data_IF_715055201640
#
_entry.id   IF_715055201640
#
_cell.length_a   1.000
_cell.length_b   1.000
_cell.length_c   1.000
_cell.angle_alpha   90.00
_cell.angle_beta   90.00
_cell.angle_gamma   90.00
#
_symmetry.space_group_name_H-M   'P 1'
#
loop_
_entity.id
_entity.type
_entity.pdbx_description
1 polymer ?
#
# COMPACT_ATOMS: atom_id res chain seq x y z
N UNK A 1 -22.72 8.99 14.67
CA UNK A 1 -22.75 9.04 15.89
C UNK A 1 -22.08 10.48 16.29
N UNK A 2 -22.52 10.66 17.44
CA UNK A 2 -21.66 12.62 17.98
C UNK A 2 -21.20 12.05 18.79
N UNK A 3 -19.49 12.15 18.70
CA UNK A 3 -18.22 12.26 19.21
C UNK A 3 -18.10 13.55 20.35
N UNK A 4 -19.04 14.48 20.46
CA UNK A 4 -19.14 15.39 21.31
C UNK A 4 -19.92 15.05 22.79
N UNK A 5 -21.07 14.33 22.46
CA UNK A 5 -21.79 13.85 23.47
C UNK A 5 -20.94 12.63 24.50
N UNK A 6 -20.30 11.54 23.42
CA UNK A 6 -19.88 10.59 24.00
C UNK A 6 -18.21 11.10 24.84
N UNK A 7 -17.98 12.07 24.74
CA UNK A 7 -16.78 12.90 25.30
C UNK A 7 -16.91 13.16 26.30
N UNK A 8 -18.50 14.02 26.36
CA UNK A 8 -18.97 14.64 27.77
C UNK A 8 -19.32 13.90 28.52
N UNK A 9 -20.15 12.47 28.34
CA UNK A 9 -20.53 11.90 29.12
C UNK A 9 -19.54 10.46 30.02
N UNK A 10 -18.79 10.15 28.78
CA UNK A 10 -18.20 8.39 29.27
C UNK A 10 -18.05 8.19 30.81
N UNK A 11 -17.38 9.70 31.33
CA UNK A 11 -17.23 9.26 33.11
C UNK A 11 -18.53 9.05 33.97
N UNK A 12 -19.73 9.76 33.50
CA UNK A 12 -20.85 9.29 34.26
C UNK A 12 -21.02 8.21 35.05
N UNK A 13 -21.97 7.43 35.61
CA UNK A 13 -22.24 6.34 36.37
C UNK A 13 -23.25 5.70 35.39
N UNK A 14 -24.07 6.80 34.79
CA UNK A 14 -24.97 6.24 33.96
C UNK A 14 -24.46 5.62 32.24
N UNK A 15 -23.29 6.43 32.30
CA UNK A 15 -23.02 5.69 30.69
C UNK A 15 -21.79 4.74 31.36
N UNK A 16 -21.24 4.34 31.99
CA UNK A 16 -20.55 3.14 32.37
C UNK A 16 -21.79 2.54 32.47
N UNK A 17 -22.78 2.35 33.27
CA UNK A 17 -23.53 1.23 33.52
C UNK A 17 -23.95 1.03 32.47
N UNK A 18 -24.60 1.68 31.09
CA UNK A 18 -24.84 1.52 30.18
C UNK A 18 -23.78 0.71 29.15
N UNK A 19 -22.75 1.28 29.23
CA UNK A 19 -21.68 0.22 28.53
C UNK A 19 -21.19 -0.94 29.14
N UNK A 20 -21.33 -1.05 30.16
CA UNK A 20 -21.01 -2.47 31.22
C UNK A 20 -22.10 -3.23 30.45
N UNK A 21 -23.31 -2.88 30.39
CA UNK A 21 -24.39 -3.79 30.02
C UNK A 21 -24.87 -3.91 28.65
N UNK A 22 -23.88 -2.87 27.46
CA UNK A 22 -23.62 -3.02 26.31
C UNK A 22 -22.60 -4.40 26.22
N UNK A 23 -21.48 -4.36 26.86
CA UNK A 23 -20.46 -4.94 26.79
C UNK A 23 -20.74 -6.29 27.35
N UNK A 24 -21.77 -6.77 28.66
CA UNK A 24 -22.69 -7.99 28.68
C UNK A 24 -23.10 -8.76 27.65
N UNK A 25 -23.95 -7.59 26.86
CA UNK A 25 -24.94 -8.44 26.00
C UNK A 25 -23.76 -8.91 24.40
N UNK A 26 -22.48 -7.74 24.30
CA UNK A 26 -21.95 -8.54 23.20
C UNK A 26 -21.80 -9.15 23.48
N UNK A 27 -20.10 -9.86 24.14
CA UNK A 27 -20.49 -10.82 24.59
C UNK A 27 -20.81 -12.08 24.66
N UNK A 28 -22.11 -11.93 25.28
CA UNK A 28 -23.01 -13.05 25.24
C UNK A 28 -23.57 -13.71 23.46
N UNK A 29 -23.07 -12.24 22.81
CA UNK A 29 -24.04 -12.56 21.32
C UNK A 29 -22.57 -13.13 20.37
N UNK A 30 -21.26 -12.43 20.93
CA UNK A 30 -20.48 -13.15 20.16
C UNK A 30 -19.56 -14.64 20.25
N UNK A 31 -19.58 -15.27 19.31
CA UNK A 31 -19.28 -16.92 19.56
C UNK A 31 -17.89 -17.26 18.67
N UNK A 32 -17.30 -17.99 19.25
CA UNK A 32 -16.23 -18.83 18.17
C UNK A 32 -15.02 -17.47 18.10
N UNK A 33 -14.39 -17.95 16.79
CA UNK A 33 -13.22 -16.81 16.69
C UNK A 33 -13.70 -15.11 17.10
N UNK A 34 -14.23 -14.66 17.34
CA UNK A 34 -14.41 -13.27 17.37
C UNK A 34 -14.74 -13.19 19.51
N UNK A 35 -14.97 -13.98 19.91
CA UNK A 35 -14.85 -13.84 21.29
C UNK A 35 -13.61 -13.06 22.02
N UNK A 36 -12.23 -13.62 21.41
CA UNK A 36 -11.23 -13.09 21.86
C UNK A 36 -10.81 -11.58 21.44
N UNK A 37 -11.98 -11.21 20.66
CA UNK A 37 -11.41 -9.91 19.89
C UNK A 37 -12.26 -8.86 20.99
N UNK A 38 -13.87 -9.52 21.10
CA UNK A 38 -14.06 -8.36 22.57
C UNK A 38 -13.62 -8.78 23.84
N UNK A 39 -13.32 -9.96 24.27
CA UNK A 39 -12.18 -9.78 25.18
C UNK A 39 -10.60 -8.65 25.90
N UNK A 40 -10.39 -8.85 24.47
CA UNK A 40 -9.29 -8.00 24.22
C UNK A 40 -9.78 -6.28 24.12
N UNK A 41 -11.06 -5.69 24.35
CA UNK A 41 -11.70 -5.17 24.53
C UNK A 41 -12.36 -4.21 25.52
N UNK A 42 -11.95 -5.23 26.86
CA UNK A 42 -12.75 -5.60 27.89
C UNK A 42 -12.98 -3.70 28.54
N UNK A 43 -14.30 -2.96 28.72
CA UNK A 43 -15.09 -2.08 29.10
C UNK A 43 -14.51 -1.16 28.09
N UNK A 44 -14.56 -1.03 26.72
CA UNK A 44 -14.52 -0.36 25.33
C UNK A 44 -15.50 -0.76 24.40
N UNK A 45 -16.77 -0.41 24.54
CA UNK A 45 -17.92 -1.01 23.91
C UNK A 45 -17.68 -0.69 22.41
N UNK A 46 -17.16 0.64 22.41
CA UNK A 46 -16.98 1.25 20.51
C UNK A 46 -15.34 0.87 20.42
N UNK A 47 -14.70 0.45 21.34
CA UNK A 47 -13.34 -0.44 20.75
C UNK A 47 -13.60 -1.61 20.32
N UNK A 48 -14.42 -2.37 21.07
CA UNK A 48 -14.84 -3.59 21.18
C UNK A 48 -15.72 -3.76 19.45
N UNK A 49 -16.83 -3.04 19.31
CA UNK A 49 -17.65 -2.61 17.90
C UNK A 49 -16.81 -2.80 16.86
N UNK A 50 -15.80 -1.79 17.08
CA UNK A 50 -15.26 -1.45 15.69
C UNK A 50 -13.87 -2.68 15.46
N UNK A 51 -13.41 -3.01 16.68
CA UNK A 51 -12.73 -4.38 16.42
C UNK A 51 -13.53 -5.73 15.75
N UNK A 52 -14.43 -6.04 16.14
CA UNK A 52 -15.91 -6.66 15.67
C UNK A 52 -15.99 -6.24 14.19
N UNK A 53 -16.19 -4.82 13.65
CA UNK A 53 -16.63 -4.81 12.37
C UNK A 53 -15.39 -5.00 11.37
N UNK A 54 -14.06 -4.87 12.11
CA UNK A 54 -12.61 -4.88 11.62
C UNK A 54 -12.29 -6.27 11.13
N UNK A 55 -12.85 -7.18 12.04
CA UNK A 55 -12.52 -8.71 12.14
C UNK A 55 -13.29 -9.30 10.98
N UNK A 56 -14.67 -9.05 11.27
CA UNK A 56 -15.57 -9.42 10.56
C UNK A 56 -15.42 -9.13 8.81
N UNK A 57 -15.37 -7.63 8.97
CA UNK A 57 -15.15 -7.09 7.35
C UNK A 57 -13.37 -7.77 7.00
N UNK A 58 -12.90 -8.37 6.99
CA UNK A 58 -11.50 -8.20 6.63
C UNK A 58 -11.72 -9.62 5.84
N UNK A 59 -12.78 -10.29 6.48
CA UNK A 59 -12.60 -11.49 5.56
C UNK A 59 -13.89 -11.51 4.28
N UNK A 60 -14.17 -10.67 4.16
CA UNK A 60 -15.28 -10.22 3.43
C UNK A 60 -15.08 -9.91 2.28
N UNK A 61 -16.10 -10.77 0.93
CA UNK A 61 -15.37 -10.48 -0.09
C UNK A 61 -15.32 -9.31 -1.10
N UNK A 62 -16.30 -8.11 0.17
CA UNK A 62 -16.24 -6.35 -0.52
C UNK A 62 -15.19 -6.04 0.11
N UNK A 63 -14.13 -6.37 1.17
CA UNK A 63 -12.64 -6.05 0.85
C UNK A 63 -11.96 -6.38 0.37
N UNK A 64 -12.43 -7.90 -0.23
CA UNK A 64 -11.20 -8.24 -1.40
C UNK A 64 -11.55 -7.82 -2.32
N UNK A 65 -12.53 -7.37 -3.09
CA UNK A 65 -12.61 -6.90 -3.51
C UNK A 65 -12.31 -5.19 -4.15
N UNK A 66 -12.39 -4.33 -3.31
CA UNK A 66 -11.75 -3.18 -2.88
C UNK A 66 -10.39 -3.17 -2.76
N UNK A 67 -9.94 -3.88 -2.37
CA UNK A 67 -8.25 -4.58 -2.40
C UNK A 67 -8.06 -4.28 -3.99
N UNK A 68 -8.60 -5.85 -4.47
CA UNK A 68 -8.53 -5.82 -6.16
C UNK A 68 -8.48 -4.55 -6.99
N UNK A 69 -9.67 -4.17 -6.87
CA UNK A 69 -10.18 -2.90 -7.38
C UNK A 69 -8.60 -1.55 -7.06
N UNK A 70 -8.17 -1.86 -5.81
CA UNK A 70 -7.25 -0.86 -6.11
C UNK A 70 -5.82 -1.03 -6.09
N UNK A 71 -5.60 -2.68 -5.99
CA UNK A 71 -4.72 -2.76 -6.97
C UNK A 71 -4.75 -2.45 -8.21
N UNK A 72 -5.80 -3.08 -8.85
CA UNK A 72 -6.09 -2.70 -10.59
C UNK A 72 -5.82 -1.41 -11.21
N UNK A 73 -6.73 -0.87 -10.07
CA UNK A 73 -6.99 0.90 -10.33
C UNK A 73 -5.06 1.66 -9.79
N UNK A 74 -4.20 1.24 -9.68
CA UNK A 74 -3.38 1.71 -9.17
C UNK A 74 -2.31 1.95 -10.43
N UNK A 75 -2.35 3.55 -10.64
CA UNK A 75 -1.46 3.53 -11.61
C UNK A 75 -0.47 4.80 -11.98
N UNK A 76 0.69 4.55 -12.21
CA UNK A 76 1.73 5.37 -12.17
C UNK A 76 1.22 6.89 -12.99
N UNK A 77 2.05 7.71 -11.87
CA UNK A 77 1.86 9.33 -13.00
C UNK A 77 3.03 9.75 -12.90
N UNK A 78 3.06 10.01 -14.71
CA UNK A 78 4.15 10.45 -14.63
C UNK A 78 4.61 12.14 -14.35
N UNK A 79 5.81 12.08 -13.81
CA UNK A 79 6.41 12.91 -13.08
C UNK A 79 6.50 12.71 -11.47
N UNK A 80 5.39 11.66 -11.04
CA UNK A 80 6.49 10.82 -9.56
C UNK A 80 7.73 10.05 -9.54
N UNK A 81 8.12 9.83 -8.22
CA UNK A 81 9.24 8.72 -8.07
C UNK A 81 8.79 7.36 -8.61
N UNK A 82 9.29 6.48 -9.58
CA UNK A 82 9.10 5.60 -9.81
C UNK A 82 9.25 4.18 -8.69
N UNK A 83 9.92 4.69 -7.66
CA UNK A 83 10.27 4.08 -6.47
C UNK A 83 8.60 4.22 -5.46
N UNK A 84 8.33 5.30 -5.15
CA UNK A 84 7.34 5.72 -4.73
C UNK A 84 5.88 4.71 -4.71
N UNK A 85 5.82 4.77 -6.72
CA UNK A 85 4.85 4.33 -7.19
C UNK A 85 5.07 2.05 -6.82
N UNK A 86 5.92 1.82 -6.95
CA UNK A 86 6.53 0.74 -7.05
C UNK A 86 6.07 0.13 -5.49
N UNK A 87 6.50 0.80 -4.48
CA UNK A 87 6.69 0.78 -2.80
C UNK A 87 4.54 0.60 -2.69
N UNK A 88 3.79 1.41 -3.60
CA UNK A 88 2.81 1.51 -3.31
C UNK A 88 1.86 0.28 -3.54
N UNK A 89 2.68 0.03 -4.65
CA UNK A 89 1.83 -1.16 -5.56
C UNK A 89 2.30 -2.77 -4.58
N UNK A 90 3.48 -2.57 -4.44
CA UNK A 90 3.88 -3.65 -2.83
C UNK A 90 2.73 -3.86 -2.22
N UNK A 91 2.46 -2.68 -1.70
CA UNK A 91 1.88 -2.43 0.00
C UNK A 91 0.76 -2.92 -0.65
N UNK A 92 -0.24 -2.40 -1.66
CA UNK A 92 -1.59 -2.78 -1.97
C UNK A 92 -1.86 -4.42 -1.95
N UNK A 93 -0.70 -4.95 -2.98
CA UNK A 93 -0.47 -6.30 -3.61
C UNK A 93 -0.51 -7.17 -2.51
N UNK A 94 0.43 -7.35 -1.54
CA UNK A 94 0.58 -7.57 0.04
C UNK A 94 -0.70 -7.66 0.91
N UNK A 95 -0.77 -6.61 0.69
CA UNK A 95 -2.52 -6.44 1.40
C UNK A 95 -3.84 -7.43 0.98
N UNK A 96 -3.95 -7.68 -0.58
CA UNK A 96 -4.14 -8.23 -1.12
C UNK A 96 -4.12 -9.83 -0.86
N UNK A 97 -2.86 -10.12 -0.74
CA UNK A 97 -2.48 -11.88 -0.71
C UNK A 97 -3.10 -12.14 0.92
N UNK A 98 -2.38 -11.43 1.90
CA UNK A 98 -3.31 -11.20 3.37
C UNK A 98 -4.97 -12.05 3.31
N UNK A 99 -5.64 -10.93 2.21
CA UNK A 99 -6.97 -11.10 2.13
C UNK A 99 -7.35 -12.52 1.40
N UNK A 100 -6.58 -12.84 0.44
CA UNK A 100 -6.89 -13.69 -0.28
C UNK A 100 -6.63 -15.29 0.36
N UNK A 101 -5.39 -15.11 1.67
CA UNK A 101 -5.02 -16.32 2.16
C UNK A 101 -6.47 -16.35 3.58
N UNK A 102 -7.21 -15.34 3.71
CA UNK A 102 -8.31 -15.61 4.56
C UNK A 102 -9.21 -16.19 4.10
N UNK A 103 -9.30 -16.29 2.53
CA UNK A 103 -10.77 -16.75 1.87
C UNK A 103 -9.99 -17.80 0.42
N UNK A 104 -9.40 -18.29 1.18
CA UNK A 104 -8.56 -19.47 0.03
C UNK A 104 -9.67 -20.11 -0.84
N UNK A 105 -10.59 -20.22 -1.04
CA UNK A 105 -11.68 -20.67 -2.11
C UNK A 105 -12.30 -19.55 -3.11
N UNK A 106 -11.73 -17.82 -2.97
CA UNK A 106 -13.05 -17.38 -3.54
C UNK A 106 -11.82 -16.88 -4.89
N UNK A 107 -10.55 -16.38 -4.79
CA UNK A 107 -9.24 -16.10 -5.71
C UNK A 107 -8.34 -16.69 -5.65
N UNK A 108 -7.50 -16.77 -6.34
CA UNK A 108 -5.75 -16.89 -7.03
C UNK A 108 -5.32 -15.85 -7.81
N UNK A 109 -4.42 -15.36 -7.28
CA UNK A 109 -3.71 -14.12 -8.35
C UNK A 109 -2.02 -14.63 -7.86
N UNK A 110 -1.58 -15.26 -9.08
CA UNK A 110 -0.52 -15.85 -9.35
C UNK A 110 0.55 -14.61 -9.85
N UNK A 111 1.48 -15.13 -9.55
CA UNK A 111 3.08 -14.56 -9.29
C UNK A 111 3.17 -13.31 -10.84
N UNK A 112 2.69 -14.19 -11.65
CA UNK A 112 2.46 -13.86 -13.34
C UNK A 112 1.68 -13.01 -13.29
N UNK A 113 0.29 -13.13 -12.60
CA UNK A 113 -0.88 -12.01 -13.05
C UNK A 113 -0.49 -10.65 -11.69
N UNK A 114 0.41 -10.70 -10.89
CA UNK A 114 0.72 -9.78 -10.21
C UNK A 114 1.51 -8.51 -10.89
N UNK A 115 2.34 -9.38 -11.34
CA UNK A 115 3.41 -8.47 -12.31
C UNK A 115 2.97 -8.19 -13.59
N UNK A 116 1.77 -8.94 -14.38
CA UNK A 116 1.63 -8.40 -15.54
C UNK A 116 0.68 -6.91 -14.96
N UNK A 117 0.07 -6.75 -14.07
CA UNK A 117 -1.16 -5.59 -13.54
C UNK A 117 0.27 -4.81 -13.07
N UNK A 118 1.78 -4.94 -11.72
CA UNK A 118 2.40 -3.99 -12.25
C UNK A 118 3.04 -3.15 -13.12
N UNK A 119 2.64 -3.73 -14.29
CA UNK A 119 3.63 -3.85 -16.02
C UNK A 119 2.84 -2.82 -16.39
N UNK A 120 1.12 -3.20 -16.21
CA UNK A 120 0.05 -2.41 -16.79
C UNK A 120 -0.20 -1.03 -16.37
N UNK A 121 0.00 -1.04 -14.61
CA UNK A 121 -0.40 0.12 -14.00
C UNK A 121 1.32 1.42 -14.28
N UNK A 122 2.09 0.78 -15.03
CA UNK A 122 2.96 2.14 -15.93
C UNK A 122 3.12 2.16 -17.39
N UNK A 123 1.87 1.51 -17.62
CA UNK A 123 1.40 2.12 -19.43
C UNK A 123 0.85 3.22 -20.20
N UNK A 124 0.76 3.89 -18.78
CA UNK A 124 0.40 5.51 -19.37
C UNK A 124 1.44 6.31 -19.61
N UNK A 125 2.98 6.01 -19.38
CA UNK A 125 4.36 6.81 -19.57
C UNK A 125 4.37 6.19 -20.94
N UNK A 126 4.74 6.65 -21.67
CA UNK A 126 5.80 6.72 -22.99
C UNK A 126 6.91 6.56 -22.87
N UNK A 127 7.71 6.95 -21.89
CA UNK A 127 8.85 7.04 -21.80
C UNK A 127 9.32 5.53 -21.22
N UNK A 128 8.45 4.53 -20.24
CA UNK A 128 8.36 3.61 -19.82
C UNK A 128 7.95 2.25 -20.56
N UNK A 129 7.50 2.32 -21.86
CA UNK A 129 6.77 1.74 -22.88
C UNK A 129 8.16 0.35 -23.40
N UNK A 130 9.03 0.75 -23.49
CA UNK A 130 9.96 0.22 -24.06
C UNK A 130 10.49 -1.12 -22.96
N UNK A 131 10.75 -0.03 -21.73
CA UNK A 131 11.21 -0.96 -20.60
C UNK A 131 9.93 -1.82 -20.07
N UNK A 132 8.54 -1.88 -19.99
CA UNK A 132 7.68 -2.57 -19.80
C UNK A 132 7.75 -3.64 -20.68
N UNK A 133 7.92 -3.53 -22.52
CA UNK A 133 7.84 -4.71 -23.30
C UNK A 133 9.29 -5.29 -23.01
N UNK A 134 10.48 -5.15 -22.56
CA UNK A 134 11.78 -5.40 -22.46
C UNK A 134 11.32 -6.49 -20.71
N UNK A 135 10.41 -6.04 -20.04
CA UNK A 135 10.46 -6.82 -19.08
C UNK A 135 9.29 -7.75 -19.10
N UNK A 136 8.25 -7.83 -20.09
CA UNK A 136 7.32 -8.65 -20.19
C UNK A 136 8.21 -9.90 -20.90
N UNK A 137 9.03 -10.10 -21.63
CA UNK A 137 9.92 -11.13 -22.44
C UNK A 137 11.09 -11.58 -21.65
N UNK A 138 10.83 -11.08 -20.42
CA UNK A 138 12.17 -12.14 -19.54
C UNK A 138 11.31 -12.96 -18.61
N UNK A 139 12.78 -13.89 -18.54
CA UNK A 139 12.20 -15.33 -17.64
C UNK A 139 12.75 -15.70 -16.35
N UNK A 140 12.34 -16.04 -15.05
CA UNK A 140 11.14 -16.36 -15.25
C UNK A 140 9.99 -14.79 -15.23
N UNK A 141 9.16 -14.82 -15.32
CA UNK A 141 8.26 -13.78 -15.27
C UNK A 141 7.52 -14.08 -14.30
N UNK A 142 7.77 -13.59 -12.70
CA UNK A 142 6.99 -13.54 -11.15
C UNK A 142 7.42 -12.06 -11.32
N UNK A 143 6.18 -12.10 -10.34
CA UNK A 143 5.74 -10.24 -9.52
C UNK A 143 7.48 -9.84 -9.09
N UNK A 144 8.32 -10.66 -8.23
CA UNK A 144 9.56 -10.20 -7.68
C UNK A 144 10.82 -9.84 -8.48
N UNK A 145 10.61 -10.58 -9.60
CA UNK A 145 12.04 -10.43 -10.62
C UNK A 145 11.69 -9.40 -11.42
N UNK A 146 10.36 -9.42 -11.91
CA UNK A 146 10.20 -7.92 -12.09
C UNK A 146 9.92 -6.37 -11.10
N UNK A 147 9.72 -6.20 -10.11
CA UNK A 147 9.54 -5.44 -9.07
C UNK A 147 11.39 -4.86 -8.62
N UNK A 148 11.73 -5.79 -8.59
CA UNK A 148 13.62 -5.74 -8.37
C UNK A 148 14.13 -5.59 -9.91
N UNK A 149 13.60 -5.67 -10.84
CA UNK A 149 14.77 -4.83 -12.23
C UNK A 149 14.10 -3.81 -12.43
N UNK A 150 12.96 -3.27 -11.90
CA UNK A 150 11.95 -1.86 -11.97
C UNK A 150 12.86 -0.74 -11.06
N UNK A 151 12.70 -1.46 -9.77
CA UNK A 151 14.00 -1.05 -8.81
C UNK A 151 15.52 -0.66 -9.40
N UNK A 152 15.99 -1.38 -9.60
CA UNK A 152 17.28 -1.36 -10.34
C UNK A 152 17.24 -0.68 -10.99
N UNK A 153 16.51 -0.45 -12.54
CA UNK A 153 16.42 0.79 -13.14
C UNK A 153 16.56 1.73 -13.03
N UNK A 154 15.54 2.32 -11.88
CA UNK A 154 15.27 3.28 -11.25
C UNK A 154 16.48 3.84 -10.18
N UNK A 155 17.29 3.13 -10.17
CA UNK A 155 18.74 3.66 -8.96
C UNK A 155 19.63 4.10 -10.17
N UNK A 156 19.74 3.23 -11.42
CA UNK A 156 20.56 3.64 -12.57
C UNK A 156 20.33 4.69 -13.05
N UNK A 157 19.11 5.11 -12.92
CA UNK A 157 18.59 6.99 -13.73
C UNK A 157 18.86 7.73 -12.94
N UNK A 158 18.99 7.64 -11.38
CA UNK A 158 19.47 8.85 -10.32
C UNK A 158 21.08 8.95 -10.26
N UNK A 159 21.55 7.43 -10.69
CA UNK A 159 22.92 7.70 -10.67
C UNK A 159 23.23 8.22 -12.21
N UNK A 160 22.85 7.77 -13.16
CA UNK A 160 23.18 9.10 -14.46
C UNK A 160 22.94 9.97 -14.73
N UNK A 161 21.84 10.72 -13.59
CA UNK A 161 21.40 11.97 -13.25
C UNK A 161 22.87 12.52 -12.64
N UNK A 162 22.88 12.23 -11.60
CA UNK A 162 24.08 13.20 -10.47
C UNK A 162 25.55 12.94 -11.14
N UNK A 163 26.07 11.64 -12.25
CA UNK A 163 26.96 11.74 -12.85
C UNK A 163 27.12 13.08 -14.18
N UNK A 164 26.25 12.79 -14.95
CA UNK A 164 25.93 13.89 -15.94
C UNK A 164 25.79 15.72 -15.30
N UNK A 165 25.06 15.32 -14.00
CA UNK A 165 25.26 17.33 -13.44
C UNK A 165 26.34 17.33 -13.18
N UNK A 166 27.21 16.08 -12.07
CA UNK A 166 29.02 16.12 -11.90
C UNK A 166 29.71 16.65 -12.80
N UNK A 167 29.35 15.87 -14.69
CA UNK A 167 29.85 16.41 -15.41
C UNK A 167 29.89 17.74 -15.99
N UNK A 168 28.90 18.48 -16.26
CA UNK A 168 28.17 19.41 -16.67
C UNK A 168 28.92 20.44 -15.54
N UNK A 169 28.69 20.68 -14.34
CA UNK A 169 29.55 21.26 -13.24
C UNK A 169 30.83 21.08 -13.87
N UNK A 170 31.52 20.52 -13.66
CA UNK A 170 33.09 20.05 -14.15
C UNK A 170 33.27 21.52 -15.28
N UNK A 171 32.69 21.06 -16.01
CA UNK A 171 32.75 21.34 -17.70
C UNK A 171 32.40 23.03 -17.20
N UNK A 172 31.85 23.31 -16.69
CA UNK A 172 31.52 25.10 -15.99
C UNK A 172 32.62 25.42 -15.59
N UNK A 173 33.28 24.73 -14.30
CA UNK A 173 34.41 25.07 -13.82
C UNK A 173 35.64 25.26 -14.76
N UNK A 174 35.39 24.34 -15.61
CA UNK A 174 36.32 24.86 -16.74
C UNK A 174 36.27 25.75 -17.46
N UNK A 175 34.97 26.34 -17.58
CA UNK A 175 34.72 27.10 -18.91
C UNK A 175 35.21 28.61 -18.52
N UNK A 176 35.09 28.55 -16.77
CA UNK A 176 35.44 30.04 -15.86
C UNK A 176 36.80 30.21 -15.75
N UNK A 177 37.72 29.34 -15.81
CA UNK A 177 39.23 29.44 -15.81
C UNK A 177 39.78 29.89 -17.25
N UNK A 178 39.37 29.98 -18.07
CA UNK A 178 39.95 30.26 -19.44
C UNK A 178 39.85 31.65 -19.80
N UNK A 179 38.47 32.28 -19.25
CA UNK A 179 38.52 33.71 -19.10
C UNK A 179 39.36 34.71 -18.51
N UNK A 180 40.11 34.19 -17.49
CA UNK A 180 40.71 35.14 -16.35
C UNK A 180 42.40 35.20 -16.93
N UNK A 181 42.80 34.58 -18.09
CA UNK A 181 44.20 34.49 -18.42
C UNK A 181 44.51 35.35 -19.32
N UNK A 182 43.12 36.25 -20.09
CA UNK A 182 44.02 37.48 -21.23
C UNK A 182 43.47 38.67 -20.70
N UNK A 183 44.04 39.20 -19.88
CA UNK A 183 44.42 40.69 -19.52
C UNK A 183 45.54 41.20 -19.07
#
# INVERSE_FOLDING_TARGET
MDNYWVKANKKTPEFCKMAAGCMIKLTACVKGKLQPIVAANKGDVYGAMEALANACGEKSIIQLCNKLFALINCIYHPGSLLSQHLMTFWKLYTSLEMTIQSIPDFITISSGLAAALLLQSLSQDENLVSLVQSLYNKKPFTFEKVYDWLLIKDTRKESGVHESAYFLNQNHRFGKQSLQEKL
#
